data_IF_231831504222
#
_entry.id   IF_231831504222
#
_cell.length_a   1.000
_cell.length_b   1.000
_cell.length_c   1.000
_cell.angle_alpha   90.00
_cell.angle_beta   90.00
_cell.angle_gamma   90.00
#
_symmetry.space_group_name_H-M   'P 1'
#
loop_
_entity.id
_entity.type
_entity.pdbx_description
1 polymer ?
#
# COMPACT_ATOMS: atom_id res chain seq x y z
N UNK A 1 -26.01 22.03 8.43
CA UNK A 1 -24.70 22.53 9.32
C UNK A 1 -23.98 23.00 7.49
N UNK A 2 -24.20 24.30 6.80
CA UNK A 2 -23.14 24.26 5.83
C UNK A 2 -21.54 24.69 6.43
N UNK A 3 -20.74 23.84 5.86
CA UNK A 3 -19.76 24.46 6.15
C UNK A 3 -18.45 24.37 5.44
N UNK A 4 -17.44 24.99 5.68
CA UNK A 4 -16.29 25.89 4.35
C UNK A 4 -15.17 24.77 4.95
N UNK A 5 -14.57 24.26 4.08
CA UNK A 5 -13.68 22.68 4.43
C UNK A 5 -12.19 23.87 4.44
N UNK A 6 -11.37 23.19 5.52
CA UNK A 6 -10.22 24.04 5.31
C UNK A 6 -9.27 23.99 4.33
N UNK A 7 -9.41 23.04 3.09
CA UNK A 7 -8.41 22.61 2.32
C UNK A 7 -9.16 23.79 0.81
N UNK A 8 -10.39 23.90 0.91
CA UNK A 8 -10.98 25.12 -0.17
C UNK A 8 -10.32 26.45 0.21
N UNK A 9 -10.25 26.64 1.54
CA UNK A 9 -9.76 27.93 2.01
C UNK A 9 -8.28 28.09 1.40
N UNK A 10 -7.50 27.09 2.04
CA UNK A 10 -6.29 27.14 1.29
C UNK A 10 -5.78 27.11 -0.20
N UNK A 11 -6.61 26.56 -1.05
CA UNK A 11 -6.88 26.80 -2.39
C UNK A 11 -6.74 27.73 -2.75
N UNK A 12 -8.08 28.44 -2.70
CA UNK A 12 -8.13 29.76 -3.03
C UNK A 12 -8.51 31.30 -1.39
N UNK A 13 -7.33 31.41 -1.46
CA UNK A 13 -7.03 31.93 -0.29
C UNK A 13 -7.81 33.87 -0.70
N UNK A 14 -7.59 34.13 -1.62
CA UNK A 14 -8.12 35.15 -1.86
C UNK A 14 -9.79 35.24 -2.15
N UNK A 15 -10.53 34.30 -2.38
CA UNK A 15 -11.27 34.19 -2.70
C UNK A 15 -12.98 33.99 -1.25
N UNK A 16 -11.66 33.66 0.32
CA UNK A 16 -11.82 33.92 1.08
C UNK A 16 -11.60 34.68 2.06
N UNK A 17 -10.54 35.35 1.60
CA UNK A 17 -10.37 37.00 2.21
C UNK A 17 -11.25 38.18 2.46
N UNK A 18 -11.54 37.95 4.17
CA UNK A 18 -12.69 39.33 4.16
C UNK A 18 -14.31 38.57 4.31
N UNK A 19 -14.37 37.58 4.17
CA UNK A 19 -15.81 36.76 4.16
C UNK A 19 -15.58 35.91 5.55
N UNK A 20 -16.98 35.89 5.87
CA UNK A 20 -17.38 35.13 7.32
C UNK A 20 -17.44 34.14 6.57
N UNK A 21 -17.30 32.93 7.42
CA UNK A 21 -16.96 30.96 7.31
C UNK A 21 -17.49 30.28 8.52
N UNK A 22 -17.68 29.16 8.34
CA UNK A 22 -17.83 28.68 9.43
C UNK A 22 -17.11 27.41 9.04
N UNK A 23 -16.50 26.77 9.85
CA UNK A 23 -15.25 25.86 10.06
C UNK A 23 -15.66 24.78 11.23
N UNK A 24 -15.06 23.87 10.77
CA UNK A 24 -15.22 22.36 11.80
C UNK A 24 -14.30 21.44 11.89
N UNK A 25 -13.89 21.04 13.22
CA UNK A 25 -12.73 20.41 12.96
C UNK A 25 -11.95 20.56 14.74
N UNK A 26 -10.76 19.58 14.46
CA UNK A 26 -10.36 18.89 16.33
C UNK A 26 -9.08 20.36 16.47
N UNK A 27 -8.79 20.64 17.63
CA UNK A 27 -7.90 21.51 18.31
C UNK A 27 -6.74 20.75 18.35
N UNK A 28 -5.97 21.15 17.55
CA UNK A 28 -4.45 20.51 17.43
C UNK A 28 -3.40 21.31 18.64
N UNK A 29 -3.67 22.54 18.57
CA UNK A 29 -2.98 23.27 19.77
C UNK A 29 -4.28 24.31 19.87
N UNK A 30 -3.61 24.66 21.61
CA UNK A 30 -4.53 25.42 22.07
C UNK A 30 -3.85 26.66 23.10
N UNK A 31 -3.79 27.86 22.62
CA UNK A 31 -2.89 28.72 23.63
C UNK A 31 -3.30 29.90 24.08
N UNK A 32 -3.70 30.06 25.32
CA UNK A 32 -4.19 30.90 26.19
C UNK A 32 -3.64 31.91 26.58
N UNK A 33 -3.61 33.54 26.14
CA UNK A 33 -2.42 34.72 26.24
C UNK A 33 -3.63 35.41 27.12
N UNK A 34 -4.70 35.24 27.58
CA UNK A 34 -5.42 35.90 29.33
C UNK A 34 -6.58 36.40 28.02
N UNK A 35 -6.21 37.89 27.49
CA UNK A 35 -7.08 38.29 26.83
C UNK A 35 -7.26 38.01 25.06
N UNK A 36 -6.68 37.36 24.83
CA UNK A 36 -6.77 36.51 23.18
C UNK A 36 -5.90 35.49 23.36
N UNK A 37 -6.41 34.39 22.39
CA UNK A 37 -5.77 32.79 22.56
C UNK A 37 -5.64 32.47 20.78
N UNK A 38 -5.11 31.48 20.99
CA UNK A 38 -4.96 30.68 19.45
C UNK A 38 -5.19 29.24 19.17
N UNK A 39 -6.09 29.29 18.34
CA UNK A 39 -6.20 27.72 17.99
C UNK A 39 -6.04 27.10 16.92
N UNK A 40 -5.21 26.09 16.78
CA UNK A 40 -4.89 25.54 15.40
C UNK A 40 -5.67 24.40 15.12
N UNK A 41 -6.46 24.89 14.03
CA UNK A 41 -7.51 23.52 13.72
C UNK A 41 -7.22 23.04 12.56
N UNK A 42 -7.52 21.38 12.28
CA UNK A 42 -7.98 20.85 11.57
C UNK A 42 -8.86 20.14 11.18
N UNK A 43 -9.71 20.08 10.45
CA UNK A 43 -11.07 19.71 9.45
C UNK A 43 -10.82 18.12 9.08
N UNK A 44 -9.38 17.32 8.96
CA UNK A 44 -9.46 16.26 8.23
C UNK A 44 -9.21 16.71 6.35
N UNK A 45 -9.42 17.51 6.34
CA UNK A 45 -9.76 17.79 4.81
C UNK A 45 -8.22 17.69 3.70
N UNK A 46 -7.41 18.30 4.72
CA UNK A 46 -6.05 18.61 4.46
C UNK A 46 -5.13 18.93 5.67
N UNK A 47 -3.82 18.22 4.87
CA UNK A 47 -2.56 18.34 5.79
C UNK A 47 -2.49 19.39 6.89
N UNK A 48 -2.57 20.43 6.53
CA UNK A 48 -2.43 22.32 7.06
C UNK A 48 -3.65 22.29 8.19
N UNK A 49 -2.88 22.64 8.95
CA UNK A 49 -3.76 22.99 9.98
C UNK A 49 -4.18 24.82 9.87
N UNK A 50 -5.61 24.98 10.27
CA UNK A 50 -6.00 26.87 10.36
C UNK A 50 -5.86 26.93 11.21
N UNK A 51 -5.17 28.61 11.58
CA UNK A 51 -4.83 29.20 13.03
C UNK A 51 -6.58 29.96 12.96
N UNK A 52 -6.93 29.71 14.35
CA UNK A 52 -8.16 30.91 14.90
C UNK A 52 -7.63 31.54 15.52
N UNK A 53 -7.98 32.79 15.76
CA UNK A 53 -7.70 33.89 16.97
C UNK A 53 -9.03 34.09 17.30
N UNK A 54 -9.26 33.84 18.96
CA UNK A 54 -10.02 34.23 19.74
C UNK A 54 -9.49 35.03 20.55
N UNK A 55 -10.43 36.50 20.53
CA UNK A 55 -10.57 37.64 21.39
C UNK A 55 -11.49 37.52 22.28
N UNK A 56 -10.95 37.55 23.87
CA UNK A 56 -11.72 37.66 24.86
C UNK A 56 -13.09 38.84 25.07
N UNK A 57 -12.87 39.67 24.23
CA UNK A 57 -14.06 40.94 24.16
C UNK A 57 -14.61 40.65 23.29
N UNK A 58 -14.68 39.94 22.25
CA UNK A 58 -15.75 39.27 21.24
C UNK A 58 -16.48 38.01 21.70
N UNK A 59 -15.80 36.66 22.16
CA UNK A 59 -16.30 35.38 22.42
C UNK A 59 -16.61 35.67 24.23
N UNK A 60 -18.12 35.22 24.55
CA UNK A 60 -18.48 35.17 25.70
C UNK A 60 -18.09 33.72 26.66
N UNK A 61 -17.71 32.99 26.10
CA UNK A 61 -17.13 31.62 26.44
C UNK A 61 -15.90 31.36 25.73
N UNK A 62 -14.98 32.74 25.94
CA UNK A 62 -13.62 32.23 25.68
C UNK A 62 -13.06 31.73 26.83
N UNK A 63 -12.92 31.84 28.03
CA UNK A 63 -12.75 30.93 28.92
C UNK A 63 -12.83 29.00 28.78
N UNK A 64 -14.26 28.72 28.71
CA UNK A 64 -14.35 27.85 28.25
C UNK A 64 -13.31 27.18 26.86
N UNK A 65 -13.74 27.73 25.49
CA UNK A 65 -12.81 27.44 24.50
C UNK A 65 -11.66 27.46 24.96
N UNK A 66 -10.75 28.16 25.93
CA UNK A 66 -9.14 28.73 25.39
C UNK A 66 -8.68 27.36 27.34
N UNK A 67 -9.93 27.17 27.71
CA UNK A 67 -9.61 26.04 28.58
C UNK A 67 -9.99 24.36 28.25
N UNK A 68 -9.98 24.73 27.03
CA UNK A 68 -9.89 23.22 25.95
C UNK A 68 -8.76 21.88 26.05
N UNK A 69 -9.06 20.83 26.27
CA UNK A 69 -7.74 20.56 25.77
C UNK A 69 -7.78 19.61 23.87
N UNK A 70 -6.46 19.52 23.96
CA UNK A 70 -5.90 18.82 22.77
C UNK A 70 -7.00 17.95 22.00
N UNK A 71 -7.58 18.05 20.68
CA UNK A 71 -8.20 16.69 20.73
C UNK A 71 -9.78 17.76 20.66
N UNK A 72 -10.07 18.05 21.53
CA UNK A 72 -11.74 18.74 21.35
C UNK A 72 -11.95 19.39 19.93
N UNK A 73 -13.10 19.00 19.69
CA UNK A 73 -14.11 19.26 18.60
C UNK A 73 -14.74 20.74 18.76
N UNK A 74 -14.71 21.38 17.89
CA UNK A 74 -15.13 22.90 17.52
C UNK A 74 -15.86 23.67 16.54
N UNK A 75 -16.94 23.99 16.60
CA UNK A 75 -17.28 24.81 14.84
C UNK A 75 -17.11 26.41 15.51
N UNK A 76 -16.41 27.09 14.44
CA UNK A 76 -15.79 28.55 14.55
C UNK A 76 -16.32 28.85 13.41
N UNK A 77 -16.80 30.27 13.72
CA UNK A 77 -17.94 30.58 12.58
C UNK A 77 -16.62 32.13 12.98
N UNK A 78 -16.48 32.70 12.05
CA UNK A 78 -15.36 34.02 11.54
C UNK A 78 -15.00 33.97 10.34
N UNK A 79 -14.18 35.48 10.62
CA UNK A 79 -13.91 36.39 9.70
C UNK A 79 -12.54 35.46 9.03
N UNK A 80 -12.22 35.41 7.33
CA UNK A 80 -10.72 34.74 7.41
C UNK A 80 -9.84 36.39 7.24
N UNK A 81 -8.91 36.42 7.60
CA UNK A 81 -8.19 37.52 7.30
C UNK A 81 -6.84 37.24 6.54
N UNK A 82 -6.43 37.75 5.62
CA UNK A 82 -4.55 37.06 5.00
C UNK A 82 -3.92 37.64 5.61
N UNK A 83 -2.65 37.01 5.88
CA UNK A 83 -1.93 37.45 6.26
C UNK A 83 -0.36 37.07 5.82
N UNK A 84 -0.37 37.52 4.46
CA UNK A 84 0.94 37.47 3.50
C UNK A 84 2.08 37.46 4.46
N UNK A 85 2.80 38.04 4.91
CA UNK A 85 3.74 38.47 5.70
C UNK A 85 3.71 37.25 7.07
N UNK A 86 3.03 36.59 7.40
CA UNK A 86 3.18 36.44 8.39
C UNK A 86 3.44 34.71 8.36
N UNK A 87 3.67 33.99 9.32
CA UNK A 87 4.28 32.47 9.00
C UNK A 87 2.88 31.41 8.03
N UNK A 88 2.06 31.58 8.67
CA UNK A 88 0.37 31.44 8.23
C UNK A 88 0.14 32.20 6.86
N UNK A 89 -0.30 32.23 5.85
CA UNK A 89 -0.91 32.74 4.86
C UNK A 89 -2.22 33.50 4.94
N UNK A 90 -2.36 32.97 6.48
CA UNK A 90 -4.00 33.12 6.60
C UNK A 90 -4.44 32.76 7.83
N UNK A 91 -5.26 33.46 8.36
CA UNK A 91 -6.38 33.06 9.96
C UNK A 91 -7.62 33.50 10.34
N UNK A 92 -8.35 32.72 10.84
CA UNK A 92 -10.09 33.29 11.15
C UNK A 92 -9.90 33.95 12.22
N UNK A 93 -10.70 35.27 12.45
CA UNK A 93 -10.84 35.70 13.13
C UNK A 93 -12.17 35.48 14.10
N UNK A 94 -12.15 34.17 15.03
CA UNK A 94 -13.64 33.94 15.66
C UNK A 94 -14.51 34.97 16.13
N UNK A 95 -15.75 34.85 15.20
CA UNK A 95 -16.93 35.71 16.08
C UNK A 95 -17.75 34.76 17.32
N UNK A 96 -17.82 33.69 16.81
CA UNK A 96 -18.28 32.76 17.48
C UNK A 96 -17.82 31.14 17.35
N UNK A 97 -17.70 31.00 18.84
CA UNK A 97 -17.16 29.19 18.70
C UNK A 97 -18.31 28.43 19.37
N UNK A 98 -18.41 27.28 18.86
CA UNK A 98 -19.26 26.78 19.67
C UNK A 98 -18.06 24.89 20.34
N UNK A 99 -17.95 24.87 21.36
CA UNK A 99 -17.31 23.12 21.80
C UNK A 99 -18.53 22.37 21.43
N UNK A 100 -18.21 21.59 20.39
CA UNK A 100 -18.80 20.43 20.03
C UNK A 100 -18.90 18.84 20.96
N UNK A 101 -17.42 18.79 21.16
CA UNK A 101 -17.27 17.92 21.64
C UNK A 101 -16.16 18.05 22.53
N UNK A 102 -15.84 17.80 24.05
CA UNK A 102 -14.29 17.94 24.71
C UNK A 102 -13.42 16.90 24.84
N UNK A 103 -12.45 17.33 25.03
CA UNK A 103 -11.23 15.90 25.35
C UNK A 103 -10.85 16.31 26.61
N UNK A 104 -11.10 15.40 27.59
CA UNK A 104 -10.03 14.47 28.68
C UNK A 104 -8.67 14.96 28.80
N UNK A 105 -8.28 15.51 29.80
CA UNK A 105 -7.01 15.50 30.48
C UNK A 105 -5.91 14.67 29.96
N UNK A 106 -6.29 13.40 29.97
CA UNK A 106 -6.09 12.20 29.83
C UNK A 106 -5.49 11.92 28.37
N UNK A 107 -6.21 12.44 27.66
CA UNK A 107 -5.95 12.20 26.36
C UNK A 107 -4.63 12.09 25.78
N UNK A 108 -4.01 11.11 24.89
CA UNK A 108 -2.59 10.28 25.00
C UNK A 108 -2.12 11.07 24.14
N UNK A 109 -2.65 11.99 23.11
CA UNK A 109 -1.76 12.48 22.17
C UNK A 109 -1.66 13.94 22.49
N UNK A 110 -1.01 14.33 23.27
CA UNK A 110 -0.36 15.44 24.07
C UNK A 110 0.63 16.15 23.28
N UNK A 111 1.05 17.54 23.27
CA UNK A 111 1.64 18.21 22.33
C UNK A 111 3.36 17.77 22.76
N UNK A 112 3.68 16.72 22.44
CA UNK A 112 4.96 16.34 22.73
C UNK A 112 5.09 15.26 21.54
N UNK A 113 6.93 14.79 21.08
CA UNK A 113 7.06 14.07 20.09
C UNK A 113 6.69 12.38 20.78
N UNK A 114 5.90 11.39 19.79
CA UNK A 114 5.49 9.95 20.35
C UNK A 114 6.06 9.32 19.35
N UNK A 115 7.01 7.92 20.25
CA UNK A 115 7.81 7.41 19.45
C UNK A 115 6.73 6.45 18.87
N UNK A 116 6.80 5.39 17.45
CA UNK A 116 6.20 4.99 16.43
C UNK A 116 5.54 3.61 17.26
N UNK A 117 6.06 2.94 18.28
CA UNK A 117 6.13 1.91 19.02
C UNK A 117 4.87 2.51 20.04
N UNK A 118 5.06 3.80 20.33
CA UNK A 118 3.82 3.90 21.42
C UNK A 118 2.71 4.30 20.51
N UNK A 119 2.68 4.80 19.55
CA UNK A 119 1.67 4.99 18.40
C UNK A 119 0.72 3.78 18.15
N UNK A 120 1.66 2.60 17.94
CA UNK A 120 0.75 1.30 17.50
C UNK A 120 0.04 0.86 19.01
N UNK A 121 0.68 1.38 20.40
CA UNK A 121 -0.15 0.63 20.99
C UNK A 121 -1.95 1.53 21.30
N UNK A 122 -1.80 2.61 20.41
CA UNK A 122 -3.30 3.57 20.42
C UNK A 122 -3.65 3.74 18.72
N UNK A 123 -3.49 2.42 18.06
CA UNK A 123 -4.14 2.59 17.07
C UNK A 123 -4.83 3.25 15.99
N UNK A 124 -6.07 3.69 17.21
CA UNK A 124 -7.17 4.40 16.79
C UNK A 124 -7.13 5.75 17.12
N UNK A 125 -6.08 5.99 17.45
CA UNK A 125 -5.61 7.71 17.00
C UNK A 125 -4.91 8.01 16.91
N UNK A 126 -3.88 7.23 16.66
CA UNK A 126 -2.74 7.65 15.61
C UNK A 126 -2.79 7.86 14.00
N UNK A 127 -3.76 8.28 13.76
CA UNK A 127 -4.31 8.88 12.54
C UNK A 127 -4.20 10.54 12.85
N UNK A 128 -4.72 11.16 13.87
CA UNK A 128 -4.60 12.48 14.50
C UNK A 128 -2.95 13.01 14.53
N UNK A 129 -1.98 11.57 14.30
CA UNK A 129 -0.59 12.75 14.21
C UNK A 129 -0.27 13.16 12.86
N UNK A 130 0.74 14.12 12.74
CA UNK A 130 1.02 14.40 11.42
C UNK A 130 1.50 12.96 10.84
N UNK A 131 2.57 12.21 10.87
CA UNK A 131 2.89 11.46 10.18
C UNK A 131 1.92 10.09 9.91
N UNK A 132 1.11 10.23 10.46
CA UNK A 132 -0.03 8.93 10.22
C UNK A 132 -0.99 9.90 9.38
N UNK A 133 -1.50 10.89 9.89
CA UNK A 133 -2.23 11.81 8.96
C UNK A 133 -1.55 11.84 7.26
N UNK A 134 -0.41 12.06 7.20
CA UNK A 134 0.60 12.10 5.91
C UNK A 134 -0.14 10.98 5.39
N UNK A 135 0.96 9.92 5.75
CA UNK A 135 0.86 8.36 5.51
C UNK A 135 -0.48 7.66 4.67
N UNK A 136 -1.92 8.45 5.57
CA UNK A 136 -2.56 8.07 5.05
C UNK A 136 -3.76 8.78 4.35
N UNK A 137 -3.32 9.95 3.43
CA UNK A 137 -3.20 10.75 2.43
C UNK A 137 -2.76 10.50 1.18
N UNK A 138 -1.27 10.05 1.08
CA UNK A 138 -0.38 9.29 0.80
C UNK A 138 -1.33 8.24 0.08
N UNK A 139 -1.19 7.28 1.09
CA UNK A 139 -2.34 5.84 0.79
C UNK A 139 -3.61 6.18 0.22
N UNK A 140 -3.86 7.38 -0.05
CA UNK A 140 -5.97 7.04 -0.59
C UNK A 140 -5.14 8.08 -1.72
N UNK A 141 -4.19 8.56 -2.20
CA UNK A 141 -3.89 8.97 -3.31
C UNK A 141 -3.09 8.32 -3.88
N UNK A 142 -2.12 7.43 -3.83
CA UNK A 142 -1.92 6.41 -4.07
C UNK A 142 -2.85 5.28 -4.75
N UNK A 143 -4.06 5.05 -4.31
CA UNK A 143 -4.92 4.10 -4.12
C UNK A 143 -5.53 4.78 -5.74
N UNK A 144 -6.20 6.10 -5.29
CA UNK A 144 -6.86 6.60 -6.72
C UNK A 144 -6.34 6.52 -7.89
N UNK A 145 -4.76 7.30 -7.54
CA UNK A 145 -4.08 6.97 -9.30
C UNK A 145 -3.57 5.69 -9.85
N UNK A 146 -4.06 4.56 -8.87
CA UNK A 146 -3.70 3.05 -9.22
C UNK A 146 -5.22 3.01 -10.27
N UNK A 147 -6.35 3.25 -9.63
CA UNK A 147 -7.75 3.30 -10.26
C UNK A 147 -7.51 3.90 -11.84
N UNK A 148 -7.22 5.24 -11.52
CA UNK A 148 -7.08 5.89 -12.71
C UNK A 148 -5.99 5.58 -14.03
N UNK A 149 -4.81 4.65 -14.00
CA UNK A 149 -4.01 4.57 -14.41
C UNK A 149 -4.47 3.53 -15.57
N UNK A 150 -5.28 2.41 -14.66
CA UNK A 150 -5.35 1.55 -15.55
C UNK A 150 -6.73 1.30 -15.99
N UNK A 151 -7.62 2.50 -15.47
CA UNK A 151 -8.68 2.43 -16.38
C UNK A 151 -8.57 3.47 -17.60
N UNK A 152 -7.95 4.39 -17.49
CA UNK A 152 -7.64 5.36 -18.66
C UNK A 152 -7.10 4.64 -19.90
N UNK A 153 -6.14 3.36 -19.57
CA UNK A 153 -5.96 2.38 -20.46
C UNK A 153 -6.68 1.40 -20.38
N UNK A 154 -8.02 1.81 -20.56
CA UNK A 154 -9.16 0.73 -21.02
C UNK A 154 -8.88 -0.79 -20.00
N UNK A 155 -8.01 -1.13 -18.87
CA UNK A 155 -8.18 -2.02 -18.25
C UNK A 155 -9.64 -2.06 -17.43
N UNK A 156 -10.36 -3.60 -17.20
CA UNK A 156 -11.52 -3.75 -16.61
C UNK A 156 -11.03 -3.93 -14.55
N UNK A 157 -11.66 -3.84 -13.89
CA UNK A 157 -11.53 -4.57 -12.35
C UNK A 157 -12.23 -5.20 -12.39
N UNK A 158 -11.03 -5.86 -11.66
CA UNK A 158 -12.21 -7.45 -11.55
C UNK A 158 -11.72 -7.69 -10.85
N UNK A 159 -13.32 -8.10 -10.24
CA UNK A 159 -13.17 -8.47 -8.55
C UNK A 159 -13.25 -10.28 -8.87
N UNK A 160 -12.02 -10.72 -7.62
CA UNK A 160 -11.98 -12.09 -7.79
C UNK A 160 -12.18 -12.81 -6.54
N UNK A 161 -12.54 -13.59 -5.85
CA UNK A 161 -12.97 -13.98 -4.79
C UNK A 161 -12.15 -14.23 -3.22
N UNK A 162 -12.08 -13.95 -1.95
CA UNK A 162 -11.26 -13.66 -0.74
C UNK A 162 -11.21 -15.32 -0.45
N UNK A 163 -12.47 -16.33 -1.03
CA UNK A 163 -12.60 -17.27 -0.37
C UNK A 163 -12.36 -18.30 -1.47
N UNK A 164 -11.26 -19.36 -0.72
CA UNK A 164 -11.24 -19.93 -1.82
C UNK A 164 -10.29 -21.80 -1.75
N UNK A 165 -11.04 -22.99 -2.54
CA UNK A 165 -10.83 -24.00 -2.25
C UNK A 165 -8.74 -24.08 -3.01
N UNK A 166 -8.22 -23.22 -3.77
CA UNK A 166 -7.20 -23.53 -5.05
C UNK A 166 -6.23 -22.91 -4.06
N UNK A 167 -5.15 -22.88 -4.20
CA UNK A 167 -3.41 -22.36 -3.66
C UNK A 167 -3.05 -22.12 -4.93
N UNK A 168 -2.87 -20.63 -5.16
CA UNK A 168 -2.14 -19.77 -5.82
C UNK A 168 -0.83 -20.09 -6.32
N UNK A 169 -0.15 -19.93 -5.03
CA UNK A 169 1.08 -20.32 -5.23
C UNK A 169 1.76 -21.55 -5.12
N UNK A 170 0.75 -22.44 -4.93
CA UNK A 170 1.34 -24.06 -4.46
C UNK A 170 2.08 -24.55 -3.30
N UNK A 171 2.64 -23.29 -2.89
CA UNK A 171 3.21 -23.76 -1.00
C UNK A 171 2.46 -22.68 -0.11
N UNK A 172 2.13 -21.69 -0.61
CA UNK A 172 1.61 -20.95 0.28
C UNK A 172 0.53 -21.41 1.84
N UNK A 173 1.23 -20.65 2.54
CA UNK A 173 0.69 -20.75 4.23
C UNK A 173 -0.84 -20.06 4.43
N UNK A 174 -1.89 -20.35 4.04
CA UNK A 174 -3.04 -19.98 3.78
C UNK A 174 -3.94 -19.93 5.29
N UNK A 175 -4.55 -18.87 5.59
CA UNK A 175 -5.69 -18.88 6.84
C UNK A 175 -6.68 -19.86 6.57
N UNK A 176 -7.12 -20.89 7.32
CA UNK A 176 -8.19 -21.27 6.76
C UNK A 176 -9.71 -20.73 7.44
N UNK A 177 -10.66 -20.71 6.60
CA UNK A 177 -11.92 -20.45 6.73
C UNK A 177 -12.79 -21.47 7.25
N UNK A 178 -13.48 -21.52 8.55
CA UNK A 178 -14.15 -22.37 9.15
C UNK A 178 -15.41 -22.17 9.42
N UNK A 179 -16.48 -23.15 9.59
CA UNK A 179 -17.66 -22.96 10.61
C UNK A 179 -17.61 -23.84 11.69
N UNK A 180 -16.87 -24.78 11.30
CA UNK A 180 -16.83 -26.10 12.06
C UNK A 180 -16.72 -25.61 13.94
N UNK A 181 -16.96 -26.62 14.72
CA UNK A 181 -17.01 -26.23 16.39
C UNK A 181 -15.05 -27.12 16.52
N UNK A 182 -14.31 -25.98 16.41
CA UNK A 182 -13.32 -26.45 16.48
C UNK A 182 -12.79 -27.48 17.95
N UNK A 183 -13.85 -27.66 18.85
CA UNK A 183 -13.85 -28.42 19.82
C UNK A 183 -14.60 -30.13 19.56
N UNK A 184 -15.48 -29.91 18.36
CA UNK A 184 -15.74 -30.85 17.69
C UNK A 184 -15.83 -31.59 16.73
N UNK A 185 -14.64 -31.38 16.23
CA UNK A 185 -14.55 -31.25 14.75
C UNK A 185 -15.17 -32.67 14.18
N UNK A 186 -15.60 -32.69 13.83
CA UNK A 186 -16.20 -33.54 12.35
C UNK A 186 -15.09 -34.53 12.16
N UNK A 187 -15.41 -36.04 11.79
CA UNK A 187 -14.02 -36.64 11.16
C UNK A 187 -13.89 -37.68 10.24
N UNK A 188 -13.60 -38.07 9.43
CA UNK A 188 -13.78 -39.36 8.60
C UNK A 188 -13.35 -40.74 8.66
N UNK A 189 -13.60 -41.90 8.44
CA UNK A 189 -13.30 -42.88 9.45
C UNK A 189 -11.69 -43.31 9.01
N UNK A 190 -11.03 -42.33 8.51
CA UNK A 190 -9.74 -42.12 8.45
C UNK A 190 -8.47 -41.62 9.60
N UNK A 191 -9.83 -40.69 10.06
CA UNK A 191 -8.98 -40.05 11.41
C UNK A 191 -9.05 -38.37 10.74
N UNK A 192 -9.04 -38.07 9.31
CA UNK A 192 -9.16 -36.65 8.56
C UNK A 192 -10.54 -35.70 9.04
N UNK A 193 -10.53 -34.43 8.66
CA UNK A 193 -11.45 -33.32 9.03
C UNK A 193 -12.38 -33.81 7.81
N UNK A 194 -13.57 -34.35 8.36
CA UNK A 194 -14.60 -34.00 7.43
C UNK A 194 -15.12 -32.46 6.98
N UNK A 195 -15.25 -32.15 5.68
CA UNK A 195 -14.85 -30.72 5.56
C UNK A 195 -16.23 -31.05 4.57
N UNK A 196 -17.27 -31.93 4.24
CA UNK A 196 -18.53 -32.07 3.87
C UNK A 196 -19.43 -31.46 4.72
N UNK A 197 -19.02 -31.52 6.10
CA UNK A 197 -20.03 -30.78 6.90
C UNK A 197 -19.41 -29.55 7.41
N UNK A 198 -18.75 -28.82 6.53
CA UNK A 198 -18.17 -27.56 6.72
C UNK A 198 -19.00 -26.45 6.11
N UNK A 199 -19.29 -25.11 5.45
CA UNK A 199 -20.33 -24.14 4.90
C UNK A 199 -19.88 -24.62 3.84
N UNK A 200 -18.75 -24.99 2.65
CA UNK A 200 -18.35 -24.79 1.74
C UNK A 200 -18.60 -26.29 0.87
N UNK A 201 -18.85 -27.12 2.27
CA UNK A 201 -18.70 -28.97 1.98
C UNK A 201 -17.28 -29.07 0.91
N UNK A 202 -15.92 -28.23 1.50
CA UNK A 202 -14.80 -28.61 1.46
C UNK A 202 -13.64 -27.81 1.88
N UNK A 203 -12.45 -28.00 2.01
CA UNK A 203 -11.37 -27.11 2.94
C UNK A 203 -11.35 -25.63 2.15
N UNK A 204 -11.79 -24.89 2.82
CA UNK A 204 -11.91 -23.42 2.22
C UNK A 204 -10.84 -22.32 3.05
N UNK A 205 -9.94 -21.33 2.36
CA UNK A 205 -8.91 -20.83 3.04
C UNK A 205 -9.13 -18.96 2.48
N UNK A 206 -8.41 -18.29 3.26
CA UNK A 206 -8.33 -16.54 2.45
C UNK A 206 -7.43 -16.80 1.75
N UNK A 207 -7.12 -16.16 0.71
CA UNK A 207 -6.31 -16.36 -0.68
C UNK A 207 -5.54 -15.58 -0.58
N UNK A 208 -4.03 -16.01 -1.24
CA UNK A 208 -3.13 -15.18 -1.53
C UNK A 208 -2.90 -14.19 -2.26
N UNK A 209 -3.77 -14.60 -3.32
CA UNK A 209 -3.44 -13.61 -4.50
C UNK A 209 -5.03 -13.57 -5.63
N UNK A 210 -4.92 -12.97 -6.34
CA UNK A 210 -5.97 -13.04 -7.18
C UNK A 210 -5.69 -13.52 -8.55
N UNK A 211 -4.87 -13.59 -8.45
CA UNK A 211 -3.83 -13.50 -9.90
C UNK A 211 -5.04 -14.85 -10.89
N UNK A 212 -4.99 -16.18 -10.39
CA UNK A 212 -5.48 -17.26 -11.19
C UNK A 212 -7.22 -16.55 -11.53
N UNK A 213 -7.93 -15.91 -10.59
CA UNK A 213 -9.20 -16.19 -10.98
C UNK A 213 -9.38 -14.44 -12.49
N UNK A 214 -8.36 -14.01 -11.65
CA UNK A 214 -8.00 -12.88 -13.12
C UNK A 214 -7.68 -13.27 -14.38
N UNK A 215 -7.18 -14.28 -14.54
CA UNK A 215 -6.78 -14.52 -15.46
C UNK A 215 -8.08 -14.83 -16.33
N UNK A 216 -9.20 -15.51 -15.78
CA UNK A 216 -10.15 -15.68 -16.64
C UNK A 216 -11.38 -14.41 -16.98
N UNK A 217 -10.63 -13.65 -16.20
CA UNK A 217 -11.52 -12.30 -17.01
C UNK A 217 -10.40 -11.46 -18.16
N UNK A 218 -8.86 -11.49 -17.60
CA UNK A 218 -8.55 -11.48 -18.77
C UNK A 218 -8.63 -12.42 -20.53
N UNK A 219 -9.08 -13.48 -20.03
CA UNK A 219 -9.52 -14.35 -21.25
C UNK A 219 -10.35 -14.03 -22.02
N UNK A 220 -11.42 -13.10 -21.69
CA UNK A 220 -12.27 -12.44 -21.93
C UNK A 220 -12.28 -11.02 -22.21
N UNK A 221 -12.03 -10.49 -21.56
CA UNK A 221 -11.55 -8.43 -21.11
C UNK A 221 -10.65 -7.96 -21.71
N UNK A 222 -9.41 -9.38 -22.09
CA UNK A 222 -8.35 -8.94 -22.74
C UNK A 222 -7.48 -8.17 -21.56
N UNK A 223 -7.27 -6.41 -20.88
CA UNK A 223 -6.44 -6.20 -20.04
C UNK A 223 -7.30 -6.01 -18.75
N UNK A 224 -7.25 -6.74 -17.75
CA UNK A 224 -7.65 -6.34 -16.50
C UNK A 224 -7.04 -6.30 -15.07
N UNK A 225 -7.31 -5.50 -13.91
CA UNK A 225 -6.47 -5.44 -12.80
C UNK A 225 -7.36 -5.78 -11.26
N UNK A 226 -6.77 -6.70 -10.11
CA UNK A 226 -7.74 -6.98 -9.04
C UNK A 226 -6.96 -5.46 -8.40
N UNK A 227 -7.44 -5.01 -7.40
CA UNK A 227 -7.03 -4.24 -6.32
C UNK A 227 -7.67 -4.94 -4.90
N UNK A 228 -7.34 -5.69 -4.30
CA UNK A 228 -8.18 -6.48 -2.89
C UNK A 228 -7.29 -6.85 -2.37
N UNK A 229 -7.54 -7.00 -1.21
CA UNK A 229 -6.75 -7.71 0.08
C UNK A 229 -6.66 -9.36 -0.34
N UNK A 230 -5.20 -9.39 -0.13
CA UNK A 230 -4.97 -10.95 0.48
C UNK A 230 -4.08 -11.41 1.51
N UNK A 231 -4.01 -12.62 1.97
CA UNK A 231 -3.95 -13.10 3.12
C UNK A 231 -2.51 -13.81 2.92
N UNK A 232 -1.63 -13.96 3.93
CA UNK A 232 -0.62 -15.21 4.14
C UNK A 232 -0.31 -15.08 5.61
N UNK A 233 -0.49 -16.75 6.06
CA UNK A 233 -0.39 -17.19 7.28
C UNK A 233 1.21 -17.56 7.99
N UNK A 234 2.06 -17.06 6.91
CA UNK A 234 3.29 -16.61 7.18
C UNK A 234 3.63 -16.31 8.79
N UNK A 235 4.36 -17.12 9.25
CA UNK A 235 5.22 -16.98 10.68
C UNK A 235 6.56 -16.09 10.37
N UNK A 236 6.44 -14.69 9.87
CA UNK A 236 7.25 -13.91 9.97
C UNK A 236 7.22 -13.11 10.29
N UNK A 237 8.08 -12.57 11.37
CA UNK A 237 8.27 -11.10 12.02
C UNK A 237 8.77 -9.99 11.70
N UNK A 238 9.18 -9.61 10.49
CA UNK A 238 9.62 -8.44 9.50
C UNK A 238 9.23 -7.45 9.30
N UNK A 239 9.80 -6.32 8.73
CA UNK A 239 9.42 -4.85 9.00
C UNK A 239 8.57 -4.95 7.87
N UNK A 240 8.55 -5.77 7.12
CA UNK A 240 7.90 -6.18 5.06
C UNK A 240 6.81 -6.94 5.21
N UNK A 241 6.63 -7.58 6.72
CA UNK A 241 5.32 -8.84 6.47
C UNK A 241 4.20 -8.40 7.69
N UNK A 242 3.37 -8.33 6.77
CA UNK A 242 1.80 -8.49 7.38
C UNK A 242 1.14 -9.22 6.44
N UNK A 243 0.08 -9.97 7.44
CA UNK A 243 -0.58 -11.21 7.58
C UNK A 243 -1.97 -10.80 6.75
N UNK A 244 -2.01 -9.43 6.74
CA UNK A 244 -3.15 -9.20 5.86
C UNK A 244 -2.67 -7.80 4.93
N UNK A 245 -3.00 -7.74 3.29
CA UNK A 245 -2.29 -6.24 3.25
C UNK A 245 -2.92 -6.51 1.93
N UNK A 246 -2.75 -5.39 1.00
CA UNK A 246 -3.39 -5.31 -0.55
C UNK A 246 -2.41 -5.34 -1.69
N UNK A 247 -2.92 -6.17 -2.80
CA UNK A 247 -2.44 -6.53 -4.09
C UNK A 247 -2.85 -6.20 -4.83
N UNK A 248 -2.07 -5.37 -5.93
CA UNK A 248 -2.37 -4.92 -7.60
C UNK A 248 -1.97 -6.17 -8.08
N UNK A 249 -3.03 -6.72 -9.32
CA UNK A 249 -2.38 -7.63 -10.00
C UNK A 249 -3.20 -7.68 -11.38
N UNK A 250 -2.92 -6.57 -12.39
CA UNK A 250 -2.86 -6.35 -13.32
C UNK A 250 -2.57 -8.12 -14.59
N UNK A 251 -3.43 -8.55 -15.60
CA UNK A 251 -3.42 -9.68 -16.31
C UNK A 251 -3.98 -8.71 -17.86
N UNK A 252 -2.64 -8.69 -18.39
CA UNK A 252 -3.25 -8.67 -19.94
C UNK A 252 -2.80 -10.19 -21.04
N UNK A 253 -4.03 -10.16 -21.91
CA UNK A 253 -4.15 -11.06 -22.86
C UNK A 253 -3.37 -10.48 -24.01
N UNK A 254 -2.71 -11.65 -24.78
CA UNK A 254 -1.76 -11.32 -26.41
C UNK A 254 -0.55 -10.69 -25.75
N UNK A 255 -0.25 -9.94 -24.28
CA UNK A 255 1.26 -9.27 -23.72
C UNK A 255 2.37 -10.43 -23.75
N UNK A 256 3.19 -10.21 -23.66
CA UNK A 256 4.79 -10.84 -23.73
C UNK A 256 5.42 -10.09 -22.40
N UNK A 257 6.61 -10.81 -21.80
CA UNK A 257 7.44 -10.40 -20.68
C UNK A 257 7.84 -9.33 -20.84
N UNK A 258 8.20 -8.48 -21.71
CA UNK A 258 8.44 -6.93 -22.36
C UNK A 258 7.18 -6.11 -21.87
N UNK A 259 6.09 -6.33 -22.39
CA UNK A 259 4.81 -5.54 -22.09
C UNK A 259 4.58 -5.64 -21.04
N UNK A 260 4.59 -6.34 -19.99
CA UNK A 260 4.43 -6.43 -18.57
C UNK A 260 5.63 -5.50 -17.98
N UNK A 261 7.17 -5.90 -18.74
CA UNK A 261 7.50 -4.72 -17.86
C UNK A 261 7.83 -3.42 -18.04
N UNK A 262 6.90 -3.18 -19.46
CA UNK A 262 6.50 -1.42 -19.97
C UNK A 262 5.19 -0.93 -18.88
N UNK A 263 4.41 -1.63 -18.54
CA UNK A 263 2.95 -1.82 -18.16
C UNK A 263 3.56 -1.39 -16.54
N UNK A 264 4.70 -2.17 -15.56
CA UNK A 264 4.97 -1.66 -14.40
C UNK A 264 5.85 -0.95 -14.47
N UNK A 265 6.44 -0.49 -15.28
CA UNK A 265 7.52 0.55 -15.08
C UNK A 265 6.45 2.10 -14.98
N UNK A 266 5.75 2.08 -16.32
CA UNK A 266 4.86 3.41 -16.43
C UNK A 266 3.61 3.69 -14.99
N UNK A 267 3.11 2.11 -14.74
CA UNK A 267 2.38 2.34 -13.12
C UNK A 267 3.22 2.99 -12.27
N UNK A 268 4.80 2.48 -11.92
CA UNK A 268 5.18 3.09 -11.36
C UNK A 268 5.82 4.90 -11.04
N UNK A 269 5.82 4.98 -12.13
CA UNK A 269 6.35 5.93 -12.29
C UNK A 269 5.15 7.21 -12.65
N UNK A 270 3.78 6.89 -12.93
CA UNK A 270 2.49 7.96 -13.12
C UNK A 270 2.01 7.89 -11.60
N UNK A 271 2.19 6.82 -10.47
CA UNK A 271 1.72 6.59 -8.86
C UNK A 271 2.73 8.14 -8.18
N UNK A 272 3.81 7.62 -8.55
CA UNK A 272 5.27 8.58 -8.02
C UNK A 272 4.87 10.07 -8.11
N UNK A 273 4.56 10.62 -9.62
CA UNK A 273 4.23 11.57 -10.16
C UNK A 273 2.85 12.40 -9.50
N UNK A 274 1.96 11.43 -9.76
CA UNK A 274 0.60 11.89 -9.00
C UNK A 274 0.60 11.87 -7.51
N UNK A 275 1.68 11.46 -6.75
CA UNK A 275 2.02 11.84 -5.36
C UNK A 275 2.00 12.86 -5.06
N UNK A 276 3.77 13.19 -5.71
CA UNK A 276 4.22 14.17 -5.75
C UNK A 276 3.59 15.53 -5.86
N UNK A 277 3.01 15.29 -7.07
CA UNK A 277 1.66 16.66 -7.41
C UNK A 277 0.60 16.90 -6.41
N UNK A 278 -0.21 15.66 -6.22
CA UNK A 278 -1.15 16.06 -4.95
C UNK A 278 -1.14 15.98 -3.64
N UNK A 279 -0.16 15.87 -3.21
CA UNK A 279 0.67 15.48 -2.26
C UNK A 279 1.87 16.62 -1.40
N UNK A 280 1.73 17.61 -2.19
CA UNK A 280 3.19 18.30 -2.39
C UNK A 280 3.30 18.62 -0.09
N UNK A 281 2.48 18.53 0.64
CA UNK A 281 2.81 19.26 2.33
C UNK A 281 3.25 17.96 2.30
N UNK A 282 2.25 16.79 2.41
CA UNK A 282 2.80 15.60 2.70
C UNK A 282 4.34 15.08 2.65
N UNK A 283 4.76 15.38 1.41
CA UNK A 283 6.13 14.98 0.74
C UNK A 283 6.90 15.96 1.41
N UNK A 284 6.83 17.02 1.45
CA UNK A 284 7.42 18.00 2.25
C UNK A 284 8.03 17.79 3.66
N UNK A 285 6.76 16.98 4.48
CA UNK A 285 7.22 16.38 5.92
C UNK A 285 7.92 15.44 5.67
N UNK A 286 7.66 13.91 5.01
CA UNK A 286 8.48 13.28 4.79
C UNK A 286 9.69 13.33 4.78
N UNK A 287 10.07 14.35 3.68
CA UNK A 287 11.51 14.28 3.09
C UNK A 287 12.20 15.30 4.45
N UNK A 288 11.19 16.39 5.40
CA UNK A 288 11.95 16.67 6.45
C UNK A 288 12.16 16.22 7.50
N UNK A 289 11.24 15.16 7.78
CA UNK A 289 11.24 14.73 9.13
C UNK A 289 11.51 12.75 9.45
N UNK A 290 11.16 12.09 7.86
CA UNK A 290 10.87 10.75 7.81
C UNK A 290 12.41 10.43 7.18
N UNK A 291 12.57 10.86 5.80
CA UNK A 291 13.73 9.96 4.89
C UNK A 291 14.19 11.65 4.10
N UNK A 292 15.27 12.23 4.56
CA UNK A 292 16.01 13.66 3.79
C UNK A 292 16.04 13.48 2.06
N UNK A 293 16.53 11.83 1.76
CA UNK A 293 16.46 11.86 0.60
C UNK A 293 15.48 11.41 -0.75
N UNK A 294 14.24 11.27 0.51
CA UNK A 294 13.09 10.74 -0.18
C UNK A 294 12.70 11.44 -1.56
N UNK A 295 12.65 12.81 -1.49
CA UNK A 295 12.32 12.87 -2.75
C UNK A 295 12.77 13.05 -3.88
N UNK A 296 14.24 13.26 -3.98
CA UNK A 296 15.11 13.15 -4.88
C UNK A 296 15.24 11.80 -5.35
N UNK A 297 15.28 10.61 -4.39
CA UNK A 297 14.92 9.21 -5.21
C UNK A 297 13.84 9.04 -5.50
N UNK A 298 12.22 9.16 -5.35
CA UNK A 298 12.02 9.57 -6.22
C UNK A 298 11.16 9.79 -7.79
N UNK A 299 12.35 11.20 -7.54
CA UNK A 299 12.46 12.27 -8.93
C UNK A 299 13.22 11.29 -9.68
N UNK A 300 14.17 10.51 -9.09
CA UNK A 300 15.08 9.69 -9.74
C UNK A 300 14.28 8.62 -10.58
N UNK A 301 13.34 7.90 -9.65
CA UNK A 301 13.18 6.84 -10.31
C UNK A 301 12.10 7.29 -11.38
N UNK A 302 11.03 8.32 -10.86
CA UNK A 302 10.03 8.41 -12.30
C UNK A 302 10.85 9.03 -13.77
N UNK A 303 12.16 9.34 -13.36
CA UNK A 303 12.83 10.22 -15.20
C UNK A 303 13.33 9.00 -15.24
N UNK A 304 14.29 8.00 -14.44
CA UNK A 304 14.97 7.24 -15.09
C UNK A 304 13.96 5.79 -16.23
N UNK A 305 14.93 5.22 -16.96
CA UNK A 305 14.67 4.53 -18.02
C UNK A 305 14.78 3.44 -17.05
N UNK A 306 13.82 2.26 -16.68
CA UNK A 306 14.32 0.88 -15.98
C UNK A 306 15.29 0.19 -16.86
N UNK A 307 16.02 -0.25 -15.92
CA UNK A 307 17.24 -1.27 -16.73
C UNK A 307 16.81 -2.80 -16.52
N UNK A 308 17.51 -3.49 -17.76
CA UNK A 308 17.02 -4.73 -18.50
C UNK A 308 18.14 -5.72 -17.52
N UNK A 309 17.96 -6.57 -16.87
CA UNK A 309 19.03 -7.55 -17.14
C UNK A 309 18.54 -9.50 -16.76
N UNK A 310 19.22 -10.07 -17.16
CA UNK A 310 18.83 -11.44 -16.86
C UNK A 310 19.48 -12.15 -15.78
N UNK A 311 18.71 -13.01 -14.66
CA UNK A 311 19.00 -13.35 -13.70
C UNK A 311 20.59 -13.73 -13.30
N UNK A 312 20.61 -14.96 -14.46
CA UNK A 312 21.83 -15.25 -15.22
C UNK A 312 23.48 -14.07 -14.93
N UNK A 313 22.88 -13.04 -15.70
CA UNK A 313 23.48 -11.96 -15.74
C UNK A 313 23.89 -11.37 -14.46
N UNK A 314 22.82 -10.98 -13.96
CA UNK A 314 22.80 -10.15 -12.18
C UNK A 314 23.44 -11.15 -11.05
N UNK A 315 23.53 -12.62 -11.00
CA UNK A 315 24.60 -13.43 -10.44
C UNK A 315 25.45 -13.38 -10.72
N UNK A 316 26.05 -12.96 -12.15
CA UNK A 316 27.75 -13.12 -12.66
C UNK A 316 28.10 -11.44 -12.00
N UNK A 317 27.46 -10.63 -12.28
CA UNK A 317 27.51 -9.32 -11.81
C UNK A 317 27.96 -9.25 -10.04
N UNK A 318 26.61 -10.14 -9.24
CA UNK A 318 27.15 -9.98 -8.07
C UNK A 318 28.01 -10.92 -7.46
N UNK A 319 28.40 -11.44 -8.15
CA UNK A 319 29.20 -12.79 -7.62
C UNK A 319 31.35 -12.09 -8.01
N UNK A 320 31.14 -10.56 -8.58
CA UNK A 320 32.19 -10.21 -8.66
C UNK A 320 32.67 -9.32 -7.05
N UNK A 321 31.25 -9.23 -6.35
CA UNK A 321 31.31 -8.93 -4.98
C UNK A 321 31.33 -9.32 -3.81
N UNK A 322 31.25 -11.03 -4.10
CA UNK A 322 30.21 -11.59 -3.45
C UNK A 322 30.67 -11.61 -1.47
N UNK A 323 32.44 -11.31 -1.22
CA UNK A 323 32.77 -10.91 -0.49
C UNK A 323 32.03 -9.78 0.19
N UNK A 324 31.14 -9.05 -0.13
CA UNK A 324 30.64 -7.49 0.41
C UNK A 324 28.92 -8.04 1.22
N UNK A 325 28.63 -9.51 0.85
CA UNK A 325 26.94 -9.82 1.07
C UNK A 325 27.39 -11.10 2.34
N UNK A 326 26.37 -10.84 3.25
CA UNK A 326 26.15 -11.57 4.20
C UNK A 326 25.84 -12.98 4.10
N UNK A 327 25.24 -12.89 2.85
CA UNK A 327 24.56 -14.37 1.79
C UNK A 327 24.91 -14.32 0.22
N UNK A 328 26.14 -15.32 0.95
CA UNK A 328 27.10 -15.44 -0.72
C UNK A 328 25.59 -16.08 -2.28
N UNK A 329 26.40 -15.26 -3.01
CA UNK A 329 25.50 -15.43 -4.48
C UNK A 329 25.97 -16.60 -5.07
N UNK A 330 25.04 -17.52 -5.72
CA UNK A 330 25.70 -18.64 -6.29
C UNK A 330 23.91 -18.44 -7.55
N UNK A 331 24.34 -19.38 -8.73
CA UNK A 331 23.04 -19.38 -9.57
C UNK A 331 22.07 -20.45 -9.23
N UNK A 332 20.69 -20.41 -9.04
CA UNK A 332 19.84 -20.82 -8.26
C UNK A 332 19.25 -20.60 -7.27
N UNK A 333 19.80 -19.58 -6.23
CA UNK A 333 19.29 -19.32 -5.48
C UNK A 333 18.59 -18.10 -5.71
N UNK A 334 17.79 -17.58 -4.31
CA UNK A 334 16.66 -16.35 -4.01
C UNK A 334 17.77 -15.40 -3.62
N UNK A 335 17.63 -14.44 -4.92
CA UNK A 335 18.27 -13.05 -4.05
C UNK A 335 18.05 -12.46 -3.17
N UNK A 336 18.45 -12.13 -2.17
CA UNK A 336 18.13 -11.45 -0.72
C UNK A 336 18.71 -9.96 -1.33
N UNK A 337 17.32 -9.01 0.00
CA UNK A 337 17.11 -8.12 -0.27
C UNK A 337 18.48 -6.89 -0.35
N UNK A 338 19.84 -7.76 0.35
CA UNK A 338 21.12 -6.56 0.03
C UNK A 338 21.41 -7.17 -1.73
N UNK A 339 21.07 -8.25 -2.05
CA UNK A 339 21.50 -8.25 -3.78
C UNK A 339 20.74 -7.30 -4.68
N UNK A 340 19.74 -7.17 -4.25
CA UNK A 340 18.80 -6.27 -5.00
C UNK A 340 19.03 -4.58 -4.83
N UNK A 341 19.38 -4.60 -3.68
CA UNK A 341 19.31 -3.32 -3.68
C UNK A 341 21.11 -2.90 -4.24
N UNK A 342 22.01 -3.73 -3.99
CA UNK A 342 23.25 -3.53 -4.27
C UNK A 342 23.18 -3.94 -6.18
N UNK A 343 22.44 -4.18 -6.58
CA UNK A 343 21.78 -4.24 -8.32
C UNK A 343 21.35 -2.58 -8.72
N UNK A 344 20.84 -1.81 -7.80
CA UNK A 344 20.12 -1.20 -8.07
C UNK A 344 20.90 -0.22 -7.64
N UNK A 345 21.45 0.38 -6.54
CA UNK A 345 22.23 0.94 -6.17
C UNK A 345 23.74 1.43 -6.14
N UNK A 346 23.96 0.15 -6.93
CA UNK A 346 25.40 0.53 -7.26
C UNK A 346 26.32 -0.21 -8.58
N UNK A 347 25.50 -0.94 -8.79
CA UNK A 347 25.58 -1.56 -10.30
C UNK A 347 25.00 -0.40 -11.38
N UNK A 348 23.57 -0.61 -11.42
CA UNK A 348 22.85 0.04 -12.27
C UNK A 348 22.47 1.61 -12.10
N UNK A 349 22.34 2.03 -10.67
CA UNK A 349 22.19 3.15 -10.31
C UNK A 349 20.64 3.86 -10.87
N UNK A 350 19.99 2.70 -10.60
CA UNK A 350 18.60 3.01 -11.14
C UNK A 350 17.45 1.49 -10.97
N UNK A 351 16.11 2.00 -11.10
CA UNK A 351 15.34 0.67 -11.08
C UNK A 351 15.74 -0.14 -12.38
N UNK A 352 15.64 -1.49 -11.57
CA UNK A 352 16.37 -2.54 -12.94
C UNK A 352 14.94 -3.64 -12.51
N UNK A 353 14.56 -3.92 -14.13
CA UNK A 353 13.87 -5.63 -14.21
C UNK A 353 14.93 -6.73 -14.00
N UNK A 354 14.91 -7.98 -13.41
CA UNK A 354 15.82 -8.93 -13.43
C UNK A 354 14.75 -9.69 -14.00
N UNK A 355 15.29 -10.87 -15.28
CA UNK A 355 14.70 -11.34 -15.57
C UNK A 355 15.03 -12.94 -16.21
N UNK A 356 14.19 -13.71 -16.42
CA UNK A 356 14.97 -15.11 -16.69
C UNK A 356 15.23 -15.62 -15.45
N UNK A 357 14.53 -16.07 -14.52
CA UNK A 357 15.08 -16.99 -13.34
C UNK A 357 14.38 -18.08 -13.13
N UNK A 358 15.87 -19.11 -12.96
CA UNK A 358 15.58 -20.34 -12.64
C UNK A 358 14.01 -20.96 -12.39
N UNK A 359 14.01 -21.95 -13.02
CA UNK A 359 12.33 -22.84 -12.33
C UNK A 359 12.01 -23.09 -11.37
N UNK A 360 13.43 -23.52 -10.60
CA UNK A 360 13.37 -24.53 -8.94
C UNK A 360 12.59 -23.48 -8.20
N UNK A 361 12.81 -21.97 -8.16
CA UNK A 361 12.54 -20.90 -7.28
C UNK A 361 11.70 -19.98 -7.67
N UNK A 362 10.55 -20.67 -8.69
CA UNK A 362 9.62 -19.53 -8.83
C UNK A 362 8.30 -20.33 -9.16
N UNK A 363 6.96 -19.69 -9.63
CA UNK A 363 5.98 -20.68 -9.66
C UNK A 363 5.35 -21.27 -10.27
N UNK A 364 4.85 -22.27 -10.44
CA UNK A 364 4.12 -23.05 -11.29
C UNK A 364 3.62 -22.32 -12.96
N UNK A 365 3.04 -21.54 -12.37
CA UNK A 365 2.37 -20.59 -13.68
C UNK A 365 2.81 -20.00 -14.89
N UNK A 366 4.73 -19.84 -14.53
CA UNK A 366 5.19 -19.19 -14.99
C UNK A 366 6.09 -19.87 -16.48
N UNK A 367 5.65 -18.87 -17.57
CA UNK A 367 6.43 -19.80 -18.75
C UNK A 367 7.23 -20.21 -18.99
N UNK A 368 7.90 -21.74 -18.89
CA UNK A 368 9.12 -21.98 -19.32
C UNK A 368 9.65 -21.64 -20.42
N UNK A 369 10.99 -20.94 -20.56
CA UNK A 369 11.72 -20.43 -21.49
C UNK A 369 12.53 -22.07 -22.03
N UNK A 370 12.46 -21.88 -23.57
CA UNK A 370 12.96 -22.39 -24.33
C UNK A 370 14.65 -23.92 -24.16
N UNK A 371 15.36 -23.26 -23.16
CA UNK A 371 16.28 -23.27 -22.37
C UNK A 371 15.65 -24.70 -21.46
N UNK A 372 14.89 -25.07 -21.14
CA UNK A 372 14.24 -25.68 -20.11
C UNK A 372 14.35 -25.80 -18.69
N UNK A 373 15.51 -24.71 -18.65
CA UNK A 373 16.08 -24.31 -17.15
C UNK A 373 15.50 -23.14 -16.58
N UNK A 374 14.66 -21.75 -17.32
CA UNK A 374 14.38 -20.98 -16.40
C UNK A 374 12.82 -21.04 -16.95
N UNK A 375 12.58 -19.71 -16.43
CA UNK A 375 11.16 -19.23 -16.50
C UNK A 375 10.77 -17.54 -17.20
N UNK A 376 10.36 -17.30 -17.80
CA UNK A 376 9.92 -15.43 -18.61
C UNK A 376 9.43 -14.79 -17.24
N UNK A 377 10.14 -14.82 -15.76
CA UNK A 377 9.93 -14.31 -14.78
C UNK A 377 10.58 -12.60 -14.50
N UNK A 378 9.88 -11.93 -14.29
CA UNK A 378 10.32 -10.95 -14.20
C UNK A 378 10.14 -9.90 -12.66
N UNK A 379 11.20 -9.61 -11.62
CA UNK A 379 11.17 -8.82 -10.80
C UNK A 379 11.70 -7.75 -10.79
N UNK A 380 10.68 -6.70 -10.89
CA UNK A 380 10.99 -5.04 -10.86
C UNK A 380 11.77 -4.73 -9.06
N UNK A 381 13.07 -4.43 -9.24
CA UNK A 381 13.72 -3.55 -8.29
C UNK A 381 14.31 -2.15 -8.46
N UNK A 382 14.06 -1.45 -7.43
CA UNK A 382 14.22 -0.73 -7.09
C UNK A 382 15.56 0.08 -5.57
N UNK A 383 15.42 1.74 -5.85
CA UNK A 383 17.01 1.70 -5.34
C UNK A 383 16.18 2.17 -3.43
N UNK A 384 16.51 1.93 -2.45
CA UNK A 384 16.07 1.89 -1.17
C UNK A 384 15.42 0.57 -0.76
N UNK A 385 14.26 0.05 -1.75
CA UNK A 385 13.07 -1.51 -1.18
C UNK A 385 13.81 -2.82 -1.89
N UNK A 386 14.27 -2.67 -2.85
CA UNK A 386 14.69 -4.05 -3.87
C UNK A 386 13.50 -4.23 -4.38
N UNK A 387 13.04 -5.48 -4.35
CA UNK A 387 12.08 -6.06 -5.53
C UNK A 387 10.60 -5.27 -4.60
N UNK A 388 9.88 -4.63 -5.72
CA UNK A 388 8.88 -3.97 -5.45
C UNK A 388 7.28 -4.50 -6.61
N UNK A 389 7.96 -5.15 -7.52
CA UNK A 389 6.61 -6.11 -8.31
C UNK A 389 7.28 -7.17 -8.60
N UNK A 390 6.72 -8.19 -8.79
CA UNK A 390 7.20 -9.72 -8.91
C UNK A 390 5.85 -10.08 -10.09
N UNK A 391 6.61 -10.48 -11.15
CA UNK A 391 5.44 -11.16 -12.17
C UNK A 391 6.13 -11.69 -13.19
N UNK A 392 5.51 -12.67 -14.18
CA UNK A 392 5.64 -13.17 -15.59
C UNK A 392 4.82 -13.31 -16.61
N UNK A 393 5.31 -12.99 -17.66
CA UNK A 393 4.55 -14.47 -18.65
C UNK A 393 3.97 -15.41 -18.19
N UNK A 394 2.68 -15.85 -18.58
CA UNK A 394 2.08 -17.39 -17.80
C UNK A 394 2.42 -18.15 -19.07
N UNK A 395 2.45 -19.59 -18.61
CA UNK A 395 2.25 -20.64 -19.19
C UNK A 395 1.22 -21.20 -19.88
N UNK A 396 1.24 -20.70 -20.90
CA UNK A 396 -0.18 -20.63 -22.53
C UNK A 396 -0.09 -22.52 -22.57
N UNK A 397 0.88 -22.73 -22.82
CA UNK A 397 1.08 -24.34 -23.00
C UNK A 397 0.73 -25.72 -22.24
N UNK A 398 -0.78 -25.71 -22.33
CA UNK A 398 -1.46 -26.85 -21.77
C UNK A 398 -0.42 -28.43 -20.98
N UNK A 399 -0.09 -28.79 -21.81
CA UNK A 399 0.62 -29.73 -21.42
C UNK A 399 2.32 -29.82 -20.17
N UNK A 400 2.40 -28.10 -20.52
CA UNK A 400 3.59 -27.76 -19.86
C UNK A 400 3.36 -27.65 -18.50
N UNK A 401 1.82 -26.70 -18.45
CA UNK A 401 1.33 -26.32 -17.41
C UNK A 401 1.22 -27.55 -16.49
N UNK A 402 0.15 -28.81 -17.20
CA UNK A 402 -0.09 -29.64 -16.22
C UNK A 402 1.25 -30.60 -15.95
N UNK A 403 2.29 -30.60 -16.62
CA UNK A 403 3.69 -31.35 -16.44
C UNK A 403 4.03 -30.85 -14.97
N UNK A 404 4.02 -29.51 -14.62
CA UNK A 404 4.87 -28.73 -14.25
C UNK A 404 4.01 -28.23 -12.61
N UNK A 405 2.65 -29.14 -12.73
CA UNK A 405 1.72 -29.01 -11.58
C UNK A 405 2.05 -30.28 -10.96
N UNK A 406 2.39 -30.97 -11.87
CA UNK A 406 2.79 -32.36 -11.26
C UNK A 406 4.06 -32.71 -10.52
N UNK A 407 5.34 -31.79 -11.52
CA UNK A 407 6.65 -31.81 -11.05
C UNK A 407 6.71 -31.67 -9.47
N UNK A 408 5.53 -30.54 -9.30
CA UNK A 408 5.55 -29.74 -7.82
C UNK A 408 4.70 -30.63 -6.57
N UNK A 409 4.19 -31.92 -7.33
CA UNK A 409 3.14 -32.48 -6.39
C UNK A 409 1.83 -32.24 -5.92
N UNK A 410 1.35 -31.36 -6.86
CA UNK A 410 0.06 -30.11 -6.86
C UNK A 410 -0.80 -31.72 -7.53
N UNK A 411 -2.12 -31.45 -7.46
CA UNK A 411 -2.93 -32.08 -7.96
C UNK A 411 -3.36 -31.41 -9.50
N UNK A 412 -3.82 -31.70 -10.83
CA UNK A 412 -4.23 -31.08 -11.54
C UNK A 412 -5.91 -31.06 -11.45
N UNK A 413 -6.17 -31.79 -10.56
CA UNK A 413 -7.92 -31.92 -10.26
C UNK A 413 -8.35 -30.90 -9.84
N UNK A 414 -7.74 -29.96 -8.47
CA UNK A 414 -7.70 -29.09 -7.98
C UNK A 414 -7.81 -27.70 -8.81
N UNK A 415 -7.15 -27.69 -10.09
CA UNK A 415 -6.95 -26.37 -11.36
C UNK A 415 -7.45 -26.93 -12.74
N UNK A 416 -8.89 -27.56 -12.58
CA UNK A 416 -9.31 -28.01 -13.99
C UNK A 416 -9.85 -27.59 -14.37
N UNK A 417 -10.42 -26.15 -13.41
CA UNK A 417 -10.94 -25.04 -14.39
C UNK A 417 -9.87 -23.85 -14.73
N UNK A 418 -8.85 -23.53 -14.23
CA UNK A 418 -7.81 -23.01 -14.20
C UNK A 418 -7.06 -23.74 -16.11
N UNK A 419 -6.72 -24.78 -16.20
CA UNK A 419 -6.20 -25.39 -16.91
C UNK A 419 -7.40 -25.12 -18.17
N UNK A 420 -8.50 -25.37 -18.33
CA UNK A 420 -10.00 -24.86 -18.99
C UNK A 420 -9.01 -23.94 -19.89
N UNK A 421 -8.93 -22.55 -19.49
CA UNK A 421 -7.95 -21.45 -20.07
C UNK A 421 -6.79 -21.57 -21.27
N UNK A 422 -6.38 -23.28 -20.71
CA UNK A 422 -5.18 -23.42 -21.78
C UNK A 422 -6.03 -24.27 -22.81
N UNK A 423 -6.69 -24.75 -22.68
CA UNK A 423 -7.54 -25.48 -23.97
C UNK A 423 -8.99 -25.05 -24.44
N UNK A 424 -9.36 -23.93 -24.38
CA UNK A 424 -10.31 -23.23 -24.56
C UNK A 424 -9.86 -21.43 -24.71
N UNK A 425 -9.18 -21.84 -26.07
CA UNK A 425 -8.51 -20.52 -26.56
C UNK A 425 -7.38 -19.67 -25.91
N UNK A 426 -6.49 -20.72 -25.64
CA UNK A 426 -5.35 -20.28 -24.69
C UNK A 426 -4.69 -18.87 -25.55
N UNK A 427 -4.12 -17.76 -24.83
CA UNK A 427 -3.18 -16.69 -25.35
C UNK A 427 -1.80 -16.93 -24.71
N UNK A 428 -0.78 -16.37 -25.54
CA UNK A 428 0.01 -15.31 -24.65
C UNK A 428 -0.06 -14.35 -23.76
N UNK A 429 -0.10 -14.50 -22.45
CA UNK A 429 -0.40 -13.42 -21.84
C UNK A 429 0.54 -13.45 -20.72
N UNK A 430 0.23 -11.88 -19.57
CA UNK A 430 1.07 -11.73 -19.35
C UNK A 430 0.90 -10.78 -17.67
N UNK A 431 1.32 -11.07 -16.73
CA UNK A 431 0.81 -9.86 -15.50
C UNK A 431 1.83 -10.03 -14.12
N UNK A 432 1.40 -9.07 -13.29
CA UNK A 432 2.22 -8.94 -12.23
C UNK A 432 1.49 -8.62 -10.75
N UNK A 433 2.35 -8.50 -9.89
CA UNK A 433 1.65 -7.97 -8.53
C UNK A 433 2.23 -7.01 -8.06
N UNK A 434 2.29 -6.26 -7.90
CA UNK A 434 2.86 -4.77 -6.59
C UNK A 434 1.66 -5.16 -5.11
N UNK A 435 2.49 -5.11 -4.33
CA UNK A 435 2.24 -5.06 -2.71
C UNK A 435 1.80 -3.53 -2.38
N UNK A 436 0.63 -2.88 -2.32
CA UNK A 436 0.44 -1.60 -2.05
C UNK A 436 0.94 -0.89 -0.79
N UNK A 437 1.18 -1.73 0.39
CA UNK A 437 1.77 -1.55 1.69
C UNK A 437 3.09 -1.12 1.08
N UNK A 438 3.83 -2.18 0.53
CA UNK A 438 5.09 -1.90 -0.60
C UNK A 438 5.68 -1.01 -0.78
N UNK A 439 4.48 0.11 -1.56
CA UNK A 439 4.42 0.99 -2.41
C UNK A 439 4.32 1.92 -1.54
N UNK A 440 3.04 2.16 -0.85
CA UNK A 440 2.88 3.32 0.22
C UNK A 440 4.45 3.59 1.10
N UNK A 441 5.37 2.58 1.22
CA UNK A 441 6.27 2.85 2.26
C UNK A 441 7.61 3.24 1.13
N UNK A 442 7.56 2.62 -0.11
CA UNK A 442 8.34 3.48 -0.48
C UNK A 442 8.35 4.95 -0.76
N UNK A 443 6.52 5.55 -1.19
CA UNK A 443 6.23 6.47 -1.54
C UNK A 443 6.36 7.66 -0.07
N UNK A 444 6.52 7.19 0.77
CA UNK A 444 6.75 7.98 2.35
C UNK A 444 8.04 7.52 2.89
N UNK A 445 8.86 6.87 2.69
CA UNK A 445 9.95 6.30 3.51
C UNK A 445 9.82 5.76 4.85
N UNK A 446 8.60 5.59 5.07
CA UNK A 446 7.84 4.72 5.98
C UNK A 446 8.83 3.16 6.11
N UNK A 447 9.38 3.16 7.14
CA UNK A 447 10.35 2.04 7.13
C UNK A 447 10.01 0.70 7.50
N UNK A 448 8.62 0.34 7.82
CA UNK A 448 7.88 -0.62 8.74
C UNK A 448 6.53 -0.52 8.24
N UNK A 449 6.21 -1.49 7.57
CA UNK A 449 4.64 -1.88 7.29
C UNK A 449 3.55 -1.91 8.26
N UNK A 450 3.74 -2.17 9.48
CA UNK A 450 2.61 -1.83 10.15
C UNK A 450 2.11 -0.29 10.77
N UNK A 451 3.04 0.30 10.28
CA UNK A 451 2.25 2.11 10.11
C UNK A 451 2.28 2.74 8.60
N UNK A 452 1.79 2.04 7.72
CA UNK A 452 1.38 2.36 6.51
C UNK A 452 -0.26 1.61 6.37
N UNK A 453 -0.52 0.95 7.58
CA UNK A 453 -1.82 0.16 7.58
C UNK A 453 -2.58 1.05 8.69
N UNK A 454 -4.09 0.94 8.94
CA UNK A 454 -4.76 2.00 10.48
C UNK A 454 -4.32 0.91 11.39
N UNK A 455 -4.47 -0.51 11.02
CA UNK A 455 -4.44 -2.00 11.97
C UNK A 455 -3.90 -2.37 10.97
N UNK A 456 -2.71 -3.26 11.16
CA UNK A 456 -2.14 -4.20 10.79
C UNK A 456 -2.25 -5.03 10.99
N UNK A 457 -2.22 -6.62 10.73
CA UNK A 457 -2.56 -7.64 10.90
C UNK A 457 -1.18 -8.73 10.69
N UNK A 458 -0.44 -8.65 11.90
CA UNK A 458 0.51 -9.00 11.82
C UNK A 458 0.92 -10.62 13.25
N UNK A 459 1.77 -11.25 13.23
CA UNK A 459 2.22 -12.46 13.96
C UNK A 459 1.76 -11.74 15.31
N UNK A 460 0.85 -13.03 16.15
CA UNK A 460 0.45 -12.03 17.76
C UNK A 460 -0.06 -10.83 17.35
N UNK A 461 -0.64 -10.38 16.56
CA UNK A 461 -1.32 -9.10 16.99
C UNK A 461 -2.65 -8.98 15.70
N UNK A 462 -3.55 -8.73 16.27
CA UNK A 462 -5.15 -8.84 15.60
C UNK A 462 -5.80 -7.73 16.72
N UNK A 463 -5.66 -6.85 17.26
CA UNK A 463 -5.88 -6.23 18.43
C UNK A 463 -6.46 -4.78 17.17
N UNK A 464 -7.54 -3.79 17.65
CA UNK A 464 -8.81 -3.30 17.02
C UNK A 464 -9.41 -3.76 15.70
#
# INVERSE_FOLDING_TARGET
>A
MERTKIAQIFADQEQFGGKEITVCGWARTIRDMKSFGFVELNDGSCFKNLQVVLDANVLDNYKEIAGQNVGAALIVTGTVVLTPEAKQPLEIKAAKVQVEGTSTPDYPLQKKRHSVEYLRTIQHLRPRTNLFSATFRVRSVAAHAIHCFFQDRGFVYAQTPLITASDCEGAGEMFQVTTLDLQNVPKNEDGTVDYTKDFFGKKANLTVSGQLNAENFAMAFGNVYTFGPTFRAENSNTQRHAAEFWMIEPEMAFADLNDYMDTAEAMIKYIINTVMEKCPDEMNFFSSFVDKGLKERLEHVANSDFGRVTYTEAVELLKQNNDKFDYKVEWGCDLQTEHERYLTEQIFKRPVFVTDYPKDIKAFYMRLNDDGKTVAAADCLVPGIGEIIGGSQREERLELLESRIKELGMNPEDYWWYLDLRRYGSCRHAGFGLGFERMVMYLTGVSNIRDVELHPRTVGNADF
#
